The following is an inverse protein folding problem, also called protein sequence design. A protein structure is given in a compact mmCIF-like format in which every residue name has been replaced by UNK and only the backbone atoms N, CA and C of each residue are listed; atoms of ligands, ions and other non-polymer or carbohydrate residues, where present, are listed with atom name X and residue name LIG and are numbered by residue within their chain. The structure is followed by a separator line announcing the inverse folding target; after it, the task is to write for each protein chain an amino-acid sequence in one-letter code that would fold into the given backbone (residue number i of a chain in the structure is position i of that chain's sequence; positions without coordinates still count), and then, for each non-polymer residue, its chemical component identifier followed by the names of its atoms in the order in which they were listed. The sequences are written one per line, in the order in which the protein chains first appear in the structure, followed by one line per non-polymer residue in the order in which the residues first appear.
data_IF_847888761301
#
_entry.id   IF_847888761301
#
_cell.length_a   1.000
_cell.length_b   1.000
_cell.length_c   1.000
_cell.angle_alpha   90.00
_cell.angle_beta   90.00
_cell.angle_gamma   90.00
#
_symmetry.space_group_name_H-M   'P 1'
#
loop_
_entity.id
_entity.type
_entity.pdbx_description
1 polymer ?
#
# COMPACT_ATOMS: atom_id res chain seq x y z
N UNK A 1 14.31 -22.47 23.67
CA UNK A 1 15.56 -21.89 22.72
C UNK A 1 14.96 -22.86 20.98
N UNK A 2 14.33 -23.55 21.04
CA UNK A 2 13.74 -24.16 19.89
C UNK A 2 12.96 -23.10 19.52
N UNK A 3 11.96 -22.60 20.16
CA UNK A 3 10.60 -21.66 19.42
C UNK A 3 11.13 -20.27 19.01
N UNK A 4 12.53 -19.74 19.32
CA UNK A 4 12.63 -18.56 19.10
C UNK A 4 13.39 -18.58 18.15
N UNK A 5 13.90 -19.78 17.27
CA UNK A 5 14.39 -19.77 16.22
C UNK A 5 13.16 -20.35 15.11
N UNK A 6 12.20 -21.87 15.41
CA UNK A 6 10.86 -20.95 14.53
C UNK A 6 10.32 -20.14 14.38
N UNK A 7 10.19 -19.19 15.11
CA UNK A 7 9.61 -17.81 14.67
C UNK A 7 10.33 -17.07 14.23
N UNK A 8 11.89 -16.92 14.01
CA UNK A 8 13.09 -16.35 13.26
C UNK A 8 12.63 -16.56 11.97
N UNK A 9 12.27 -18.23 11.72
CA UNK A 9 12.52 -18.56 10.14
C UNK A 9 11.07 -18.37 9.82
N UNK A 10 10.09 -18.52 10.38
CA UNK A 10 9.27 -18.35 9.83
C UNK A 10 8.70 -16.28 9.11
N UNK A 11 9.35 -15.45 10.25
CA UNK A 11 9.46 -14.23 9.71
C UNK A 11 9.86 -13.93 8.66
N UNK A 12 11.16 -15.18 8.40
CA UNK A 12 11.39 -14.78 7.11
C UNK A 12 11.49 -15.20 6.29
N UNK A 13 10.80 -16.25 6.24
CA UNK A 13 9.77 -16.80 5.32
C UNK A 13 8.77 -16.19 4.52
N UNK A 14 7.44 -15.31 5.74
CA UNK A 14 6.67 -14.24 5.24
C UNK A 14 7.06 -13.12 4.81
N UNK A 15 8.31 -12.62 5.13
CA UNK A 15 8.74 -11.79 4.65
C UNK A 15 9.16 -11.83 3.31
N UNK A 16 9.88 -13.22 2.93
CA UNK A 16 10.33 -13.67 0.78
C UNK A 16 8.92 -13.72 0.30
N UNK A 17 7.86 -13.81 1.27
CA UNK A 17 6.50 -13.44 0.20
C UNK A 17 5.92 -12.70 -0.09
N UNK A 18 6.23 -11.80 1.46
CA UNK A 18 5.60 -9.90 1.32
C UNK A 18 5.32 -9.34 0.09
N UNK A 19 6.48 -8.93 -0.45
CA UNK A 19 6.41 -8.60 -1.96
C UNK A 19 5.83 -8.70 -2.84
N UNK A 20 5.29 -10.35 -3.24
CA UNK A 20 4.16 -10.70 -4.05
C UNK A 20 3.18 -10.98 -3.47
N UNK A 21 2.69 -10.57 -2.45
CA UNK A 21 1.63 -10.30 -2.05
C UNK A 21 1.34 -9.23 -1.83
N UNK A 22 1.80 -7.95 -1.87
CA UNK A 22 1.64 -6.23 -2.29
C UNK A 22 1.51 -6.29 -3.52
N UNK A 23 1.90 -6.79 -4.22
CA UNK A 23 2.48 -6.88 -6.17
C UNK A 23 0.78 -7.28 -6.51
N UNK A 24 0.21 -8.44 -6.20
CA UNK A 24 -1.58 -8.61 -6.28
C UNK A 24 -1.95 -7.68 -5.70
N UNK A 25 -2.22 -6.95 -3.96
CA UNK A 25 -2.99 -6.35 -3.13
C UNK A 25 -3.15 -5.48 -3.57
N UNK A 26 -1.69 -4.43 -4.77
CA UNK A 26 -1.90 -3.71 -5.37
C UNK A 26 -2.43 -3.60 -6.38
N UNK A 27 -2.94 -4.92 -7.60
CA UNK A 27 -3.20 -4.91 -8.12
C UNK A 27 -4.97 -4.91 -7.86
N UNK A 28 -5.55 -5.64 -6.87
CA UNK A 28 -7.09 -5.46 -6.65
C UNK A 28 -7.28 -4.65 -6.47
N UNK A 29 -6.72 -4.10 -5.46
CA UNK A 29 -7.07 -2.59 -4.69
C UNK A 29 -7.31 -1.42 -5.60
N UNK A 30 -6.60 -1.56 -6.61
CA UNK A 30 -6.77 -0.53 -7.59
C UNK A 30 -7.89 -0.95 -8.46
N UNK A 31 -8.22 -1.89 -9.17
CA UNK A 31 -9.33 -2.49 -9.51
C UNK A 31 -10.51 -1.81 -8.92
N UNK A 32 -10.26 -2.40 -7.39
CA UNK A 32 -11.66 -2.50 -6.57
C UNK A 32 -12.10 -1.11 -6.39
N UNK A 33 -11.27 0.27 -6.31
CA UNK A 33 -11.06 0.93 -6.04
C UNK A 33 -11.68 2.54 -7.23
N UNK A 34 -10.74 1.94 -7.96
CA UNK A 34 -10.31 2.78 -9.22
C UNK A 34 -11.24 2.39 -10.61
N UNK A 35 -11.03 0.76 -11.06
CA UNK A 35 -11.71 0.17 -12.16
C UNK A 35 -12.82 -0.09 -11.62
N UNK A 36 -14.22 0.60 -11.78
CA UNK A 36 -15.12 -0.26 -11.61
C UNK A 36 -16.18 0.91 -12.26
N UNK A 37 -17.54 0.77 -11.78
CA UNK A 37 -18.89 1.95 -12.13
C UNK A 37 -18.91 2.44 -11.12
N UNK A 38 -18.38 2.58 -10.15
CA UNK A 38 -18.37 3.40 -9.02
C UNK A 38 -17.01 4.11 -7.90
N UNK A 39 -15.70 4.44 -9.06
CA UNK A 39 -14.83 4.68 -8.80
C UNK A 39 -14.77 5.71 -7.27
N UNK A 40 -13.43 5.54 -6.49
CA UNK A 40 -13.40 6.86 -4.79
C UNK A 40 -13.04 7.76 -5.61
N UNK A 41 -12.54 7.89 -6.62
CA UNK A 41 -12.45 9.43 -7.17
C UNK A 41 -13.28 9.67 -8.76
N UNK A 42 -13.29 10.80 -8.85
CA UNK A 42 -13.91 11.05 -9.98
C UNK A 42 -13.04 11.19 -11.40
N UNK A 43 -13.29 10.36 -12.63
CA UNK A 43 -12.55 10.46 -13.62
C UNK A 43 -11.73 11.44 -13.80
N UNK A 44 -11.96 13.23 -14.04
CA UNK A 44 -11.02 13.99 -13.99
C UNK A 44 -10.02 13.97 -12.63
N UNK A 45 -10.37 13.58 -11.95
CA UNK A 45 -9.25 13.21 -10.67
C UNK A 45 -8.30 12.22 -10.89
N UNK A 46 -8.79 10.74 -11.11
CA UNK A 46 -8.42 9.87 -11.90
C UNK A 46 -7.29 9.90 -12.45
N UNK A 47 -7.27 11.23 -13.81
CA UNK A 47 -6.67 11.34 -15.27
C UNK A 47 -5.05 12.16 -14.62
N UNK A 48 -5.81 13.50 -13.35
CA UNK A 48 -4.94 14.05 -12.76
C UNK A 48 -3.74 13.19 -11.93
N UNK A 49 -4.37 12.13 -11.06
CA UNK A 49 -3.49 11.31 -10.80
C UNK A 49 -2.27 10.69 -11.14
N UNK A 50 -2.73 10.18 -12.44
CA UNK A 50 -2.10 9.57 -13.57
C UNK A 50 -1.04 10.16 -14.57
N UNK A 51 -1.09 11.41 -14.35
CA UNK A 51 -0.35 12.72 -14.96
C UNK A 51 0.43 13.00 -13.92
N UNK A 52 0.42 12.81 -12.49
CA UNK A 52 1.15 13.30 -11.56
C UNK A 52 2.13 11.94 -11.51
N UNK A 53 1.71 10.86 -11.74
CA UNK A 53 2.25 9.42 -11.37
C UNK A 53 3.37 9.52 -12.82
N UNK A 54 3.05 9.75 -13.75
CA UNK A 54 3.37 9.65 -14.91
C UNK A 54 5.15 10.97 -14.84
N UNK A 55 5.04 11.86 -14.13
CA UNK A 55 5.41 12.91 -14.11
C UNK A 55 6.58 12.50 -12.88
N UNK A 56 6.19 11.79 -11.94
CA UNK A 56 7.60 11.02 -10.76
C UNK A 56 8.30 10.63 -11.19
N UNK A 57 7.84 9.64 -12.37
CA UNK A 57 8.52 8.31 -12.76
C UNK A 57 9.80 9.07 -13.91
N UNK A 58 8.65 9.97 -14.71
CA UNK A 58 10.11 10.39 -15.49
C UNK A 58 10.93 11.27 -14.66
N UNK A 59 11.29 11.79 -13.50
CA UNK A 59 11.98 12.39 -12.47
C UNK A 59 13.11 11.08 -11.87
N UNK A 60 12.44 9.73 -12.10
CA UNK A 60 13.61 8.60 -11.34
C UNK A 60 12.88 8.62 -10.53
N UNK A 61 11.66 8.32 -9.64
CA UNK A 61 10.60 8.25 -8.54
C UNK A 61 9.94 7.09 -8.93
N UNK A 62 9.88 6.68 -8.21
CA UNK A 62 8.63 4.90 -8.20
C UNK A 62 7.32 5.09 -8.78
N UNK A 63 7.04 6.65 -9.33
CA UNK A 63 5.41 7.42 -9.06
C UNK A 63 5.09 7.75 -7.76
N UNK A 64 3.88 8.12 -8.08
CA UNK A 64 2.94 7.74 -6.74
C UNK A 64 2.01 6.55 -5.93
N UNK A 65 2.40 5.55 -6.89
CA UNK A 65 1.40 4.41 -6.87
C UNK A 65 2.97 3.38 -6.22
N UNK A 66 3.81 3.53 -7.01
CA UNK A 66 5.23 2.64 -5.73
C UNK A 66 5.98 2.87 -4.94
N UNK A 67 5.45 4.50 -4.16
CA UNK A 67 5.42 4.90 -3.43
C UNK A 67 5.55 4.36 -1.63
N UNK A 68 4.39 3.37 -1.75
CA UNK A 68 3.94 2.62 -0.58
C UNK A 68 4.92 1.25 -0.48
N UNK A 69 5.18 1.31 0.78
CA UNK A 69 5.99 0.34 1.39
C UNK A 69 5.15 -0.84 2.42
N UNK A 70 5.33 -1.55 2.86
CA UNK A 70 4.68 -2.47 3.72
C UNK A 70 5.43 -3.16 4.54
N UNK A 71 4.75 -4.13 5.83
CA UNK A 71 5.92 -4.33 6.47
C UNK A 71 5.67 -5.48 7.87
N UNK A 72 5.75 -6.54 7.79
CA UNK A 72 5.70 -7.44 8.89
C UNK A 72 5.53 -6.99 10.13
N UNK A 73 4.95 -6.76 11.28
CA UNK A 73 5.65 -6.55 12.82
C UNK A 73 5.14 -7.88 13.06
N UNK A 74 5.81 -8.47 14.45
CA UNK A 74 5.57 -9.46 15.57
C UNK A 74 5.43 -8.26 16.74
N UNK A 75 4.04 -8.66 17.51
CA UNK A 75 3.51 -8.22 18.77
C UNK A 75 4.50 -8.76 19.92
N UNK A 76 5.44 -8.18 20.40
CA UNK A 76 5.96 -8.96 21.18
C UNK A 76 5.58 -9.39 22.95
N UNK A 77 4.82 -10.76 22.90
CA UNK A 77 4.14 -10.99 24.15
C UNK A 77 3.45 -12.16 24.00
N UNK A 78 3.04 -12.26 22.42
CA UNK A 78 2.30 -13.79 22.79
C UNK A 78 3.08 -14.72 22.10
N UNK A 79 2.55 -16.09 23.01
CA UNK A 79 3.35 -17.56 22.40
C UNK A 79 2.64 -18.45 21.16
N UNK A 80 1.79 -17.37 20.66
CA UNK A 80 1.04 -17.70 19.59
C UNK A 80 1.65 -17.17 18.23
N UNK A 81 1.56 -18.02 17.23
CA UNK A 81 1.97 -17.14 15.56
C UNK A 81 0.64 -16.53 15.12
N UNK A 82 -0.42 -15.89 16.31
CA UNK A 82 -1.32 -14.74 15.87
C UNK A 82 -0.64 -13.63 16.39
N UNK A 83 0.99 -13.28 16.46
CA UNK A 83 1.48 -12.52 17.22
C UNK A 83 2.07 -11.54 15.46
N UNK A 84 1.67 -12.06 14.35
CA UNK A 84 2.32 -11.62 12.63
C UNK A 84 1.09 -10.80 12.56
N UNK A 85 1.44 -9.44 11.71
CA UNK A 85 0.66 -8.34 11.04
C UNK A 85 1.06 -7.46 10.65
N UNK A 86 0.47 -7.43 9.58
CA UNK A 86 1.32 -6.09 8.49
C UNK A 86 0.82 -4.81 8.86
N UNK A 87 1.72 -4.12 8.23
CA UNK A 87 1.46 -2.59 8.60
C UNK A 87 2.10 -1.68 7.20
N UNK A 88 1.37 -0.73 6.77
CA UNK A 88 1.81 0.35 5.70
C UNK A 88 2.84 1.19 6.36
N UNK A 89 4.10 0.95 5.87
CA UNK A 89 5.06 1.82 6.79
C UNK A 89 5.21 3.29 5.87
N UNK A 90 5.14 3.62 4.75
CA UNK A 90 5.08 4.77 3.81
C UNK A 90 3.25 4.64 3.03
N UNK A 91 2.97 5.61 3.11
CA UNK A 91 1.79 5.31 2.56
C UNK A 91 2.05 6.69 0.96
N UNK A 92 1.53 6.08 -0.08
CA UNK A 92 1.09 6.65 -1.27
C UNK A 92 0.57 8.09 -0.63
N UNK A 93 1.25 9.18 -1.17
CA UNK A 93 0.93 10.71 -1.13
C UNK A 93 1.38 11.39 -2.47
N UNK A 94 0.39 12.68 -2.76
CA UNK A 94 0.84 14.12 -3.79
C UNK A 94 1.55 14.43 -2.37
N UNK A 95 2.35 15.32 -2.50
CA UNK A 95 2.71 16.40 -1.45
C UNK A 95 3.12 17.68 -2.89
N UNK A 96 2.95 18.71 -1.97
CA UNK A 96 3.23 20.32 -2.89
C UNK A 96 5.04 19.97 -3.54
N UNK A 97 5.66 19.36 -2.81
CA UNK A 97 7.12 18.92 -3.20
C UNK A 97 6.97 17.61 -4.61
N UNK A 98 5.85 17.22 -5.07
CA UNK A 98 5.35 16.43 -6.17
C UNK A 98 5.06 17.41 -6.90
N UNK A 99 4.13 18.28 -6.41
CA UNK A 99 3.48 19.52 -7.82
C UNK A 99 4.44 20.55 -8.03
N UNK A 100 5.33 20.87 -7.13
CA UNK A 100 6.44 21.78 -7.94
C UNK A 100 7.10 21.55 -8.89
N UNK A 101 7.15 20.67 -9.76
CA UNK A 101 7.91 20.21 -10.79
C UNK A 101 6.71 20.42 -12.29
N UNK A 102 5.54 20.80 -11.99
CA UNK A 102 4.80 21.07 -13.26
C UNK A 102 2.90 21.38 -13.14
N UNK A 103 2.31 21.04 -12.39
CA UNK A 103 1.17 21.08 -12.00
C UNK A 103 0.95 22.43 -11.49
N UNK A 104 0.63 23.81 -12.24
CA UNK A 104 0.39 24.90 -11.63
C UNK A 104 -0.87 24.93 -10.66
N UNK A 105 -2.39 23.97 -11.23
CA UNK A 105 -3.32 24.06 -11.15
C UNK A 105 -4.28 22.98 -9.63
N UNK A 106 -3.33 22.48 -9.18
CA UNK A 106 -3.73 21.23 -8.32
C UNK A 106 -4.43 22.31 -6.84
N UNK A 107 -5.38 22.44 -6.72
CA UNK A 107 -6.12 23.10 -5.42
C UNK A 107 -5.93 22.41 -4.29
N UNK A 108 -5.90 22.88 -3.32
CA UNK A 108 -5.94 22.28 -1.82
C UNK A 108 -7.04 21.33 -2.23
N UNK A 109 -7.94 21.57 -2.02
CA UNK A 109 -9.53 20.39 -1.99
C UNK A 109 -9.59 19.40 -3.18
N UNK A 110 -8.82 19.65 -3.90
CA UNK A 110 -8.42 18.32 -4.63
C UNK A 110 -7.60 17.29 -4.59
N UNK A 111 -5.99 18.23 -4.09
CA UNK A 111 -5.24 17.55 -3.20
C UNK A 111 -5.42 16.27 -2.16
N UNK A 112 -6.36 16.76 -1.63
CA UNK A 112 -6.92 16.70 0.00
C UNK A 112 -8.46 15.58 -0.25
N UNK A 113 -8.79 15.04 -1.29
CA UNK A 113 -9.50 14.12 -1.74
C UNK A 113 -8.82 13.05 -2.34
N UNK A 114 -7.70 13.66 -3.46
CA UNK A 114 -6.81 12.35 -3.89
C UNK A 114 -5.73 12.29 -2.78
N UNK A 115 -5.29 12.59 -1.98
CA UNK A 115 -4.51 12.07 -0.62
C UNK A 115 -5.49 11.33 0.28
N UNK A 116 -6.28 10.90 0.68
CA UNK A 116 -7.67 10.61 1.12
C UNK A 116 -7.69 9.06 0.22
N UNK A 117 -8.06 9.27 -1.24
CA UNK A 117 -8.27 7.64 -1.82
C UNK A 117 -6.89 7.18 -1.95
N UNK A 118 -5.76 7.94 -1.83
CA UNK A 118 -4.54 7.37 -1.62
C UNK A 118 -4.13 6.48 -0.13
N UNK A 119 -4.99 7.28 0.54
CA UNK A 119 -4.45 6.48 1.83
C UNK A 119 -6.07 5.41 2.37
N UNK A 120 -7.10 5.70 1.40
CA UNK A 120 -7.92 4.46 1.49
C UNK A 120 -7.12 3.16 0.50
N UNK A 121 -6.29 3.47 -0.73
CA UNK A 121 -6.17 2.17 -1.43
C UNK A 121 -4.85 1.70 -0.60
N UNK A 122 -3.78 1.97 0.40
CA UNK A 122 -3.22 1.72 1.49
C UNK A 122 -3.49 0.88 2.33
N UNK A 123 -4.55 1.23 2.99
CA UNK A 123 -5.39 0.58 3.81
C UNK A 123 -5.99 -0.93 3.06
N UNK A 124 -6.65 -0.38 2.05
CA UNK A 124 -7.40 -1.66 1.59
C UNK A 124 -5.93 -2.83 0.97
N UNK A 125 -5.12 -2.19 0.08
CA UNK A 125 -3.86 -3.45 0.14
C UNK A 125 -3.17 -3.68 1.79
N UNK A 126 -3.60 -3.24 2.85
CA UNK A 126 -2.85 -4.09 3.69
C UNK A 126 -3.93 -4.87 4.24
N UNK A 127 -5.24 -4.34 4.39
CA UNK A 127 -6.38 -5.67 4.26
C UNK A 127 -6.15 -6.75 3.30
N UNK A 128 -5.88 -6.53 2.17
CA UNK A 128 -6.05 -7.52 1.16
C UNK A 128 -4.48 -8.78 2.09
N UNK A 129 -3.29 -7.81 2.02
CA UNK A 129 -1.97 -8.83 2.71
C UNK A 129 -2.10 -9.45 3.79
N UNK A 130 -3.09 -8.61 4.75
CA UNK A 130 -3.58 -9.10 6.01
C UNK A 130 -4.42 -10.81 5.91
N UNK A 131 -5.15 -10.62 4.96
CA UNK A 131 -6.14 -12.20 4.78
C UNK A 131 -5.24 -12.99 3.69
N UNK A 132 -4.28 -12.34 3.10
CA UNK A 132 -3.14 -13.37 2.65
C UNK A 132 -2.18 -14.01 3.88
N UNK A 133 -1.53 -13.24 4.53
CA UNK A 133 -0.85 -14.01 5.47
C UNK A 133 -2.05 -14.75 6.35
N UNK A 134 -3.28 -14.11 6.81
CA UNK A 134 -3.88 -15.24 7.67
C UNK A 134 -4.53 -16.78 7.11
N UNK A 135 -4.42 -16.40 5.43
CA UNK A 135 -4.48 -17.82 5.16
C UNK A 135 -3.03 -18.58 5.18
N UNK A 136 -2.27 -18.08 5.01
CA UNK A 136 -0.75 -18.71 4.89
C UNK A 136 -0.75 -18.85 6.28
N UNK A 137 -1.12 -18.59 6.92
CA UNK A 137 -0.83 -19.29 8.88
C UNK A 137 -1.88 -19.85 9.34
N UNK A 138 -3.05 -20.30 8.36
CA UNK A 138 -4.22 -21.09 8.96
C UNK A 138 -4.74 -20.39 9.94
N UNK A 139 -5.18 -18.68 9.75
CA UNK A 139 -5.79 -18.49 10.74
C UNK A 139 -7.20 -18.19 10.67
N UNK A 140 -8.48 -18.06 11.04
CA UNK A 140 -9.44 -17.74 10.90
C UNK A 140 -9.85 -16.66 11.47
#
# INVERSE_FOLDING_TARGET
MADSNSRRQLVHEVRSQLDGWVDRARVEAYTELFEGDDPILPEEELRLLDTIDSQLERHGDDGVWGTDQYGIHSADGGRSTDALGVVCVYHPQVTSDSVLRGIDDLDDETEERINAALWTYAQRVTELVEERLDEYLDRD
#
